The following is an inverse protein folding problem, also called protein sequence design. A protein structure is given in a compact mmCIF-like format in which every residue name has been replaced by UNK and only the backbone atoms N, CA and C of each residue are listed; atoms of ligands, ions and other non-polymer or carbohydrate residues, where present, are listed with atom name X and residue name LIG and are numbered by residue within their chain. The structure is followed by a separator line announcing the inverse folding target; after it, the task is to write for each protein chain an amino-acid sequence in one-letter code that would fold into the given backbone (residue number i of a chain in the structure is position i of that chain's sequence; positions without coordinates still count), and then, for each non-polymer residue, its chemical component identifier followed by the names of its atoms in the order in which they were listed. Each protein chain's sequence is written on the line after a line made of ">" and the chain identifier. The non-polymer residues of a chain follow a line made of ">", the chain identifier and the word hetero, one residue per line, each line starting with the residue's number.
data_IF_572372683574
#
_entry.id   IF_572372683574
#
_cell.length_a   1.000
_cell.length_b   1.000
_cell.length_c   1.000
_cell.angle_alpha   90.00
_cell.angle_beta   90.00
_cell.angle_gamma   90.00
#
_symmetry.space_group_name_H-M   'P 1'
#
loop_
_entity.id
_entity.type
_entity.pdbx_description
1 polymer ?
#
# COMPACT_ATOMS: atom_id res chain seq x y z
N UNK A 1 -2.05 -10.45 -33.77
CA UNK A 1 -1.84 -9.42 -32.58
C UNK A 1 -1.89 -10.48 -31.23
N UNK A 2 -1.50 -9.94 -30.26
CA UNK A 2 -0.86 -10.56 -29.39
C UNK A 2 -2.46 -10.54 -28.14
N UNK A 3 -2.90 -11.68 -28.03
CA UNK A 3 -4.21 -11.36 -26.90
C UNK A 3 -3.62 -11.23 -25.51
N UNK A 4 -3.74 -10.12 -25.04
CA UNK A 4 -3.35 -9.84 -23.30
C UNK A 4 -4.04 -10.60 -23.29
N UNK A 5 -3.29 -11.38 -22.11
CA UNK A 5 -4.04 -12.42 -20.89
C UNK A 5 -3.93 -10.97 -19.83
N UNK A 6 -5.17 -11.35 -19.15
CA UNK A 6 -5.40 -10.12 -18.43
C UNK A 6 -6.34 -11.63 -16.90
N UNK A 7 -5.51 -11.19 -15.67
CA UNK A 7 -6.18 -12.48 -14.68
C UNK A 7 -6.22 -10.91 -13.51
N UNK A 8 -7.58 -10.61 -12.94
CA UNK A 8 -8.34 -9.90 -12.08
C UNK A 8 -9.18 -10.73 -10.82
N UNK A 9 -8.28 -10.02 -9.77
CA UNK A 9 -9.40 -10.44 -8.57
C UNK A 9 -9.71 -8.99 -7.73
N UNK A 10 -11.03 -8.92 -7.39
CA UNK A 10 -11.45 -7.73 -6.54
C UNK A 10 -11.01 -6.72 -6.32
N UNK A 11 -9.59 -6.75 -6.42
CA UNK A 11 -8.58 -5.99 -5.39
C UNK A 11 -7.74 -5.99 -6.44
N UNK A 12 -6.94 -6.21 -7.59
CA UNK A 12 -5.94 -6.53 -7.96
C UNK A 12 -5.64 -6.52 -9.91
N UNK A 13 -5.01 -6.35 -10.52
CA UNK A 13 -4.86 -6.93 -11.68
C UNK A 13 -3.53 -6.99 -12.24
N UNK A 14 -3.00 -8.44 -13.15
CA UNK A 14 -2.19 -8.84 -13.69
C UNK A 14 -2.01 -9.08 -14.90
N UNK A 15 -1.20 -7.98 -15.72
CA UNK A 15 -1.11 -8.32 -17.39
C UNK A 15 0.14 -9.63 -17.36
N UNK A 16 -0.63 -10.55 -18.02
CA UNK A 16 0.49 -11.90 -18.31
C UNK A 16 0.24 -11.37 -19.82
N UNK A 17 1.62 -10.67 -20.41
CA UNK A 17 2.03 -11.04 -21.97
C UNK A 17 3.77 -11.61 -21.66
N UNK A 18 4.52 -11.08 -20.49
CA UNK A 18 5.67 -11.09 -20.82
C UNK A 18 6.56 -11.25 -19.35
N UNK A 19 7.01 -11.98 -18.57
CA UNK A 19 7.85 -11.91 -17.88
C UNK A 19 8.10 -10.93 -16.83
N UNK A 20 8.64 -9.76 -17.87
CA UNK A 20 9.09 -8.29 -17.50
C UNK A 20 7.50 -7.46 -16.58
N UNK A 21 6.60 -7.63 -17.74
CA UNK A 21 5.44 -7.23 -17.59
C UNK A 21 4.02 -7.88 -16.33
N UNK A 22 4.74 -9.08 -16.38
CA UNK A 22 4.31 -9.89 -14.81
C UNK A 22 4.57 -9.28 -13.36
N UNK A 23 5.72 -8.29 -13.70
CA UNK A 23 6.03 -7.28 -12.56
C UNK A 23 5.37 -6.06 -12.39
N UNK A 24 5.04 -5.59 -13.80
CA UNK A 24 4.18 -4.33 -13.75
C UNK A 24 3.11 -3.99 -12.53
N UNK A 25 3.27 -2.87 -11.91
CA UNK A 25 2.41 -2.58 -10.88
C UNK A 25 1.35 -1.95 -11.54
N UNK A 26 0.08 -2.45 -11.26
CA UNK A 26 -1.01 -2.30 -12.03
C UNK A 26 -1.90 -1.81 -11.06
N UNK A 27 -3.30 -0.94 -11.54
CA UNK A 27 -4.19 -0.65 -10.75
C UNK A 27 -3.90 1.00 -10.26
N UNK A 28 -4.79 1.18 -9.03
CA UNK A 28 -4.32 2.03 -7.82
C UNK A 28 -2.58 1.69 -7.33
N UNK A 29 -1.93 0.99 -7.69
CA UNK A 29 -0.99 0.71 -7.17
C UNK A 29 0.21 0.56 -8.01
N UNK A 30 0.18 1.90 -8.82
CA UNK A 30 1.25 2.09 -10.33
C UNK A 30 2.14 2.84 -9.56
N UNK A 31 3.13 3.27 -10.28
CA UNK A 31 4.63 3.81 -9.85
C UNK A 31 3.77 5.06 -9.55
N UNK A 32 3.47 5.73 -10.77
CA UNK A 32 2.71 7.22 -10.16
C UNK A 32 1.99 7.76 -9.14
N UNK A 33 1.33 6.31 -8.40
CA UNK A 33 0.44 6.49 -6.86
C UNK A 33 1.02 6.95 -6.19
N UNK A 34 0.59 7.46 -5.06
CA UNK A 34 1.20 8.14 -4.06
C UNK A 34 2.32 6.54 -3.52
N UNK A 35 1.47 5.80 -2.99
CA UNK A 35 1.89 4.34 -2.33
C UNK A 35 2.82 4.26 -3.33
N UNK A 36 3.53 3.93 -4.62
CA UNK A 36 4.06 3.38 -5.15
C UNK A 36 5.20 4.96 -5.52
N UNK A 37 5.01 6.08 -5.56
CA UNK A 37 6.05 6.88 -4.87
C UNK A 37 6.76 6.74 -3.71
N UNK A 38 5.68 6.47 -2.73
CA UNK A 38 6.42 6.77 -1.40
C UNK A 38 7.28 5.00 -1.13
N UNK A 39 7.08 4.19 -1.47
CA UNK A 39 7.63 2.86 -1.54
C UNK A 39 8.53 2.68 -2.40
N UNK A 40 8.68 3.37 -3.52
CA UNK A 40 10.11 3.55 -4.72
C UNK A 40 10.97 4.22 -3.61
N UNK A 41 10.54 5.69 -2.81
CA UNK A 41 11.67 6.37 -1.79
C UNK A 41 11.59 5.65 -0.73
N UNK A 42 11.45 4.59 -0.33
CA UNK A 42 11.56 3.96 1.16
C UNK A 42 12.97 4.02 1.60
N UNK A 43 13.60 3.43 0.34
CA UNK A 43 15.14 3.25 1.21
C UNK A 43 15.75 4.46 1.03
N UNK A 44 15.71 5.56 0.71
CA UNK A 44 16.44 7.08 0.81
C UNK A 44 15.62 7.75 2.61
N UNK A 45 14.34 7.41 2.01
CA UNK A 45 14.08 7.26 3.78
C UNK A 45 14.12 6.78 5.03
N UNK A 46 14.55 5.47 4.55
CA UNK A 46 14.07 4.99 5.60
C UNK A 46 15.70 3.98 5.88
N UNK A 47 16.84 3.90 4.64
CA UNK A 47 17.94 2.91 4.28
C UNK A 47 17.52 1.55 3.25
N UNK A 48 18.11 1.01 3.36
CA UNK A 48 18.16 -0.41 2.71
C UNK A 48 17.30 -1.35 3.80
N UNK A 49 17.07 -1.31 4.89
CA UNK A 49 16.39 -2.27 5.61
C UNK A 49 14.93 -1.87 6.19
N UNK A 50 14.16 -0.78 5.51
CA UNK A 50 13.39 -0.59 5.43
C UNK A 50 12.59 -1.53 6.30
N UNK A 51 11.57 -1.61 6.84
CA UNK A 51 10.09 -2.15 7.67
C UNK A 51 8.80 -1.53 7.21
N UNK A 52 8.73 -2.74 6.35
CA UNK A 52 7.20 -2.17 5.45
C UNK A 52 5.90 -3.20 6.36
N UNK A 53 4.86 -2.65 6.67
CA UNK A 53 3.91 -3.74 6.99
C UNK A 53 2.92 -2.84 5.54
N UNK A 54 2.13 -4.19 5.59
CA UNK A 54 0.74 -3.70 4.50
C UNK A 54 -0.35 -4.53 4.96
N UNK A 55 -1.48 -4.30 5.41
CA UNK A 55 -2.70 -4.63 5.90
C UNK A 55 -3.62 -4.48 4.28
N UNK A 56 -4.05 -5.70 3.88
CA UNK A 56 -4.79 -6.06 2.93
C UNK A 56 -3.28 -6.64 2.39
N UNK A 57 -4.04 -7.97 1.40
CA UNK A 57 -2.56 -8.38 0.37
C UNK A 57 -3.27 -8.66 -1.03
N UNK A 58 -4.42 -8.46 -1.34
CA UNK A 58 -4.77 -8.58 -2.99
C UNK A 58 -4.19 -9.97 -3.56
N UNK A 59 -3.76 -9.00 -4.76
CA UNK A 59 -2.68 -9.53 -5.46
C UNK A 59 -1.49 -9.94 -5.19
N UNK A 60 -1.20 -9.12 -4.45
CA UNK A 60 0.19 -8.89 -3.86
C UNK A 60 0.85 -8.07 -4.47
N UNK A 61 0.46 -7.42 -5.01
CA UNK A 61 1.06 -6.41 -6.09
C UNK A 61 2.24 -5.38 -5.68
N UNK A 62 2.06 -5.04 -4.40
CA UNK A 62 3.01 -4.41 -3.76
C UNK A 62 4.20 -4.82 -3.17
N UNK A 63 4.16 -6.13 -3.49
CA UNK A 63 5.41 -6.93 -3.06
C UNK A 63 6.63 -6.37 -3.96
N UNK A 64 6.10 -6.17 -5.42
CA UNK A 64 6.93 -5.41 -7.20
C UNK A 64 7.64 -4.10 -6.35
N UNK A 65 7.56 -3.49 -4.95
CA UNK A 65 8.33 -2.51 -4.60
C UNK A 65 9.81 -2.54 -3.76
N UNK A 66 9.61 -4.37 -3.50
CA UNK A 66 10.56 -4.79 -2.20
C UNK A 66 11.74 -4.37 -3.21
N UNK A 67 12.44 -4.43 -2.37
CA UNK A 67 14.22 -3.71 -2.16
C UNK A 67 15.06 -4.94 -0.92
N UNK A 68 15.77 -5.74 -1.54
CA UNK A 68 17.22 -6.68 -0.95
C UNK A 68 17.09 -5.41 0.32
N UNK A 69 17.15 -6.44 1.44
CA UNK A 69 16.98 -6.20 2.91
C UNK A 69 16.28 -5.63 3.45
N UNK A 70 15.30 -5.07 2.69
CA UNK A 70 13.67 -5.01 3.23
C UNK A 70 13.04 -5.95 4.13
N UNK A 71 12.51 -5.88 5.22
CA UNK A 71 11.72 -6.40 5.62
C UNK A 71 10.07 -6.43 5.01
N UNK A 72 9.63 -7.35 4.59
CA UNK A 72 8.03 -6.43 4.68
C UNK A 72 6.79 -7.83 5.43
N UNK A 73 5.86 -7.25 5.85
CA UNK A 73 4.64 -8.23 6.28
C UNK A 73 3.55 -7.88 5.83
N UNK A 74 2.66 -8.87 5.41
CA UNK A 74 1.48 -8.83 4.72
C UNK A 74 0.30 -9.06 6.18
N UNK A 75 -0.87 -8.61 6.37
CA UNK A 75 -2.07 -8.38 7.66
C UNK A 75 -3.01 -8.80 5.97
N UNK A 76 -3.58 -9.51 6.31
CA UNK A 76 -4.62 -10.21 5.61
C UNK A 76 -5.53 -11.43 6.37
N UNK A 77 -7.12 -10.96 6.09
CA UNK A 77 -7.82 -11.44 6.92
C UNK A 77 -8.45 -12.75 6.13
N UNK A 78 -8.48 -12.79 4.63
CA UNK A 78 -9.53 -14.09 3.93
C UNK A 78 -7.98 -14.87 3.50
N UNK A 79 -8.26 -15.80 4.21
CA UNK A 79 -7.00 -17.23 3.80
C UNK A 79 -7.03 -17.06 2.26
N UNK A 80 -8.47 -17.16 1.21
CA UNK A 80 -8.80 -17.57 0.17
C UNK A 80 -8.12 -16.46 -0.74
N UNK A 81 -8.04 -15.40 -0.22
CA UNK A 81 -7.01 -13.96 -0.65
C UNK A 81 -5.73 -14.88 -0.66
N UNK A 82 -4.97 -15.40 0.65
CA UNK A 82 -3.53 -15.57 0.12
C UNK A 82 -3.43 -16.79 -0.18
N UNK A 83 -3.88 -17.86 -0.76
CA UNK A 83 -4.44 -19.12 -1.36
C UNK A 83 -4.16 -18.74 -3.04
N UNK A 84 -5.08 -17.57 -3.14
CA UNK A 84 -4.92 -16.92 -4.80
C UNK A 84 -3.64 -16.40 -4.79
N UNK A 85 -3.23 -15.22 -3.89
CA UNK A 85 -2.38 -14.42 -4.29
C UNK A 85 -0.84 -15.17 -4.17
N UNK A 86 -0.80 -16.91 -3.68
CA UNK A 86 0.21 -17.39 -3.46
C UNK A 86 0.14 -18.48 -4.70
N UNK A 87 -0.63 -18.73 -5.57
CA UNK A 87 -1.17 -19.58 -7.00
C UNK A 87 -0.24 -18.64 -8.01
N UNK A 88 0.94 -19.60 -8.38
CA UNK A 88 1.37 -18.90 -9.29
C UNK A 88 0.97 -18.95 -10.87
N UNK A 89 -0.17 -19.72 -10.70
CA UNK A 89 -1.21 -19.75 -12.05
C UNK A 89 -2.18 -19.34 -12.09
N UNK A 90 -1.96 -18.22 -11.04
CA UNK A 90 -2.95 -17.16 -10.90
C UNK A 90 -2.69 -15.66 -10.89
N UNK A 91 -1.67 -15.57 -9.83
CA UNK A 91 -0.85 -14.60 -9.64
C UNK A 91 0.60 -14.67 -9.42
N UNK A 92 1.67 -13.93 -10.26
CA UNK A 92 2.84 -14.06 -10.20
C UNK A 92 3.67 -12.81 -9.27
N UNK A 93 3.03 -12.59 -8.62
CA UNK A 93 3.40 -10.83 -7.66
C UNK A 93 4.20 -11.42 -6.48
N UNK A 94 3.89 -12.20 -5.96
CA UNK A 94 4.82 -12.78 -4.68
C UNK A 94 5.46 -13.64 -5.27
N UNK A 95 5.28 -14.95 -6.57
CA UNK A 95 6.63 -15.70 -6.16
C UNK A 95 7.66 -14.66 -7.38
N UNK A 96 7.30 -13.86 -7.86
CA UNK A 96 8.41 -12.85 -8.59
C UNK A 96 8.88 -11.94 -7.98
N UNK A 97 8.38 -11.40 -7.15
CA UNK A 97 8.76 -10.01 -6.33
C UNK A 97 9.45 -10.48 -4.90
N UNK A 98 8.60 -11.21 -4.03
CA UNK A 98 8.73 -11.46 -2.42
C UNK A 98 8.48 -12.70 -2.03
N UNK A 99 8.68 -14.17 -2.53
CA UNK A 99 8.02 -15.45 -3.01
C UNK A 99 8.17 -15.84 -1.01
N UNK A 100 8.69 -15.52 -0.63
CA UNK A 100 8.82 -15.85 1.19
C UNK A 100 8.54 -14.65 2.08
N UNK A 101 7.65 -13.89 1.89
CA UNK A 101 6.91 -13.08 2.76
C UNK A 101 6.47 -13.37 3.27
N UNK A 102 6.09 -12.93 4.08
CA UNK A 102 5.58 -13.22 5.80
C UNK A 102 3.95 -12.86 5.65
N UNK A 103 3.15 -13.75 5.76
CA UNK A 103 1.72 -12.88 5.86
C UNK A 103 0.98 -13.37 7.25
N UNK A 104 0.67 -12.57 7.74
CA UNK A 104 -0.28 -13.10 9.21
C UNK A 104 -1.60 -12.61 9.02
N UNK A 105 -2.18 -14.08 8.77
CA UNK A 105 -3.89 -14.29 8.29
C UNK A 105 -4.36 -13.70 10.11
N UNK A 106 -5.04 -13.27 9.43
CA UNK A 106 -6.19 -12.62 10.57
C UNK A 106 -6.78 -11.18 10.98
N UNK A 107 -7.30 -10.48 11.96
CA UNK A 107 -7.68 -9.35 12.10
C UNK A 107 -6.54 -8.44 12.29
N UNK A 108 -6.67 -7.64 10.98
CA UNK A 108 -4.67 -6.92 11.11
C UNK A 108 -5.07 -5.76 12.31
N UNK A 109 -6.05 -5.43 12.66
CA UNK A 109 -5.39 -4.44 14.35
C UNK A 109 -5.67 -4.87 15.52
N UNK A 110 -5.86 -6.22 15.85
CA UNK A 110 -5.31 -7.77 16.67
C UNK A 110 -3.73 -8.27 16.43
N UNK A 111 -3.66 -8.27 14.74
CA UNK A 111 -2.20 -8.48 14.88
C UNK A 111 -1.30 -7.87 14.82
N UNK A 112 -1.25 -6.29 14.90
CA UNK A 112 -0.69 -5.12 14.91
C UNK A 112 -0.45 -4.91 16.57
N UNK A 113 -1.77 -4.83 16.87
CA UNK A 113 -1.89 -4.99 18.81
C UNK A 113 -0.79 -5.62 19.31
N UNK A 114 -0.20 -6.67 18.48
CA UNK A 114 0.98 -7.78 19.52
C UNK A 114 2.30 -6.91 18.76
N UNK A 115 2.43 -6.07 18.19
CA UNK A 115 3.48 -5.74 17.64
C UNK A 115 4.08 -5.19 18.20
N UNK A 116 5.69 -4.94 18.44
CA UNK A 116 6.28 -3.82 19.28
C UNK A 116 6.53 -2.97 19.09
N UNK A 117 6.51 -1.34 20.19
CA UNK A 117 5.98 -0.25 19.17
C UNK A 117 7.22 0.08 18.46
N UNK A 118 6.99 1.15 17.31
CA UNK A 118 8.22 1.70 16.22
C UNK A 118 8.65 0.58 15.41
N UNK A 119 7.72 -0.88 15.30
CA UNK A 119 8.28 -1.85 14.80
C UNK A 119 8.08 -1.65 13.16
N UNK A 120 7.54 -0.75 12.67
CA UNK A 120 7.55 -0.93 10.94
C UNK A 120 7.97 1.06 10.78
N UNK A 121 8.95 1.25 9.89
CA UNK A 121 8.72 2.27 9.46
C UNK A 121 7.77 2.85 8.29
N UNK A 122 7.48 2.18 7.37
CA UNK A 122 5.95 2.22 6.48
C UNK A 122 4.98 1.42 6.78
N UNK A 123 3.61 1.65 7.33
CA UNK A 123 2.87 0.93 6.80
C UNK A 123 1.05 1.37 6.21
N UNK A 124 1.08 0.62 5.39
CA UNK A 124 0.10 0.54 4.37
C UNK A 124 -1.16 0.08 4.84
N UNK A 125 -2.67 0.92 4.66
CA UNK A 125 -3.62 0.37 5.05
C UNK A 125 -4.27 0.21 3.94
N UNK A 126 -4.74 -0.97 3.12
CA UNK A 126 -4.98 -0.98 1.82
C UNK A 126 -6.52 -1.94 1.99
N UNK A 127 -6.98 -2.20 3.04
CA UNK A 127 -8.22 -3.29 3.30
C UNK A 127 -9.42 -2.88 3.07
N UNK A 128 -9.61 -3.72 1.54
CA UNK A 128 -11.20 -3.46 1.10
C UNK A 128 -12.48 -4.78 1.19
N UNK A 129 -13.63 -4.34 1.74
CA UNK A 129 -14.14 -5.23 1.66
C UNK A 129 -15.18 -5.38 0.94
N UNK A 130 -15.11 -5.98 -0.76
CA UNK A 130 -15.88 -4.96 -1.64
C UNK A 130 -16.08 -3.83 -2.10
N UNK A 131 -16.39 -2.45 -1.89
CA UNK A 131 -15.89 -1.23 -2.38
C UNK A 131 -15.79 -0.06 -0.96
N UNK A 132 -15.73 -1.13 0.41
CA UNK A 132 -15.62 -0.42 1.36
C UNK A 132 -14.56 -0.63 2.18
N UNK A 133 -14.10 0.50 2.84
CA UNK A 133 -13.21 0.28 3.61
C UNK A 133 -13.49 -0.28 5.28
N UNK A 134 -13.25 -1.20 5.98
CA UNK A 134 -13.97 -1.71 7.40
C UNK A 134 -13.39 -0.97 8.43
N UNK A 135 -14.75 -0.30 8.57
CA UNK A 135 -14.62 0.89 9.40
C UNK A 135 -13.99 0.66 10.89
N UNK A 136 -13.86 -0.54 11.13
CA UNK A 136 -13.00 -0.76 12.23
C UNK A 136 -11.42 -0.10 12.38
N UNK A 137 -10.93 -0.26 10.99
CA UNK A 137 -9.24 0.11 10.41
C UNK A 137 -9.29 1.50 10.42
N UNK A 138 -10.45 2.74 10.64
CA UNK A 138 -10.16 3.62 9.98
C UNK A 138 -11.12 4.45 11.64
N UNK A 139 -11.21 4.02 12.97
CA UNK A 139 -11.40 4.32 14.16
C UNK A 139 -10.25 5.47 14.71
N UNK A 140 -10.36 6.31 15.49
CA UNK A 140 -9.52 7.13 16.82
C UNK A 140 -8.71 5.87 17.15
N UNK A 141 -8.79 4.55 17.72
CA UNK A 141 -7.96 4.04 18.21
C UNK A 141 -7.02 3.12 17.01
N UNK A 142 -7.75 2.73 16.21
CA UNK A 142 -6.95 2.37 15.10
C UNK A 142 -5.61 2.92 14.49
N UNK A 143 -6.40 4.44 14.76
CA UNK A 143 -5.00 5.51 14.24
C UNK A 143 -3.91 4.94 15.40
N UNK A 144 -4.46 5.65 17.02
CA UNK A 144 -3.27 5.42 17.62
C UNK A 144 -2.49 4.15 18.16
N UNK A 145 -3.08 3.09 17.44
CA UNK A 145 -2.51 1.48 17.62
C UNK A 145 -1.32 1.98 16.04
N UNK A 146 -1.82 2.33 14.98
CA UNK A 146 -0.70 2.67 13.92
C UNK A 146 0.34 3.63 14.41
N UNK A 147 -0.22 4.95 14.97
CA UNK A 147 1.26 5.56 15.82
C UNK A 147 2.06 4.86 16.40
N UNK A 148 1.76 3.91 17.27
CA UNK A 148 2.22 2.99 18.26
C UNK A 148 3.43 2.30 17.29
N UNK A 149 2.99 1.67 16.50
CA UNK A 149 3.05 0.52 15.76
C UNK A 149 4.52 1.34 14.84
N UNK A 150 4.20 2.26 14.34
CA UNK A 150 4.93 3.00 13.67
C UNK A 150 6.12 3.89 14.77
N UNK A 151 7.71 3.95 13.60
CA UNK A 151 8.86 4.67 14.32
C UNK A 151 7.97 6.25 14.62
N UNK A 152 8.71 6.97 15.63
CA UNK A 152 8.63 8.11 15.81
C UNK A 152 7.95 8.94 14.23
N UNK A 153 8.87 8.85 13.03
CA UNK A 153 8.90 9.55 12.10
C UNK A 153 8.53 8.75 10.71
N UNK A 154 7.96 7.88 10.98
CA UNK A 154 7.39 6.81 10.24
C UNK A 154 5.79 7.27 9.57
N UNK A 155 5.61 6.23 8.34
CA UNK A 155 4.95 6.66 7.41
C UNK A 155 3.62 6.02 7.13
N UNK A 156 2.12 6.54 7.33
CA UNK A 156 1.11 5.66 7.35
C UNK A 156 0.23 5.97 6.11
N UNK A 157 0.20 5.43 4.78
CA UNK A 157 -0.43 5.35 3.40
C UNK A 157 -2.06 4.80 4.04
N UNK A 158 -2.56 5.50 3.89
CA UNK A 158 -4.01 5.02 3.60
C UNK A 158 -4.70 5.21 2.17
N UNK A 159 -5.24 4.34 1.81
CA UNK A 159 -5.58 4.38 0.23
C UNK A 159 -7.40 4.64 0.60
N UNK A 160 -7.91 5.74 0.18
CA UNK A 160 -9.03 6.08 0.08
C UNK A 160 -9.92 6.60 -1.01
N UNK A 161 -9.58 5.92 -2.61
CA UNK A 161 -10.37 5.91 -3.50
C UNK A 161 -11.34 4.82 -3.06
N UNK A 162 -12.75 5.26 -3.21
CA UNK A 162 -13.76 5.00 -2.98
C UNK A 162 -14.96 5.96 -3.76
N UNK A 163 -16.12 4.89 -4.27
CA UNK A 163 -16.97 5.53 -5.62
C UNK A 163 -17.82 6.24 -4.83
N UNK A 164 -18.82 5.61 -3.82
CA UNK A 164 -19.65 5.80 -2.78
C UNK A 164 -18.99 6.85 -1.30
N UNK A 165 -17.84 6.77 -1.08
CA UNK A 165 -17.81 7.34 0.63
C UNK A 165 -16.78 8.47 0.11
N UNK A 166 -16.52 9.75 0.28
CA UNK A 166 -15.68 10.05 0.49
C UNK A 166 -15.07 10.37 2.19
N UNK A 167 -13.91 9.39 2.42
CA UNK A 167 -13.57 8.82 3.48
C UNK A 167 -12.24 9.98 4.01
N UNK A 168 -12.13 10.74 2.91
CA UNK A 168 -11.10 11.75 3.38
C UNK A 168 -11.37 12.54 4.74
N UNK A 169 -12.40 13.28 4.99
CA UNK A 169 -13.18 13.73 6.41
C UNK A 169 -12.77 12.80 7.08
N UNK A 170 -12.89 11.75 7.06
CA UNK A 170 -12.73 10.20 8.27
C UNK A 170 -11.11 9.92 8.96
N UNK A 171 -10.11 10.37 7.67
CA UNK A 171 -8.60 9.88 7.71
C UNK A 171 -8.35 11.53 8.14
N UNK A 172 -8.76 12.52 7.83
CA UNK A 172 -8.44 13.70 8.52
C UNK A 172 -8.67 13.99 9.63
N UNK A 173 -9.97 13.56 10.14
CA UNK A 173 -10.30 13.68 11.79
C UNK A 173 -9.59 12.51 12.84
N UNK A 174 -8.61 11.56 12.27
CA UNK A 174 -7.87 10.67 12.72
C UNK A 174 -6.57 11.19 12.97
N UNK A 175 -5.82 12.38 12.06
CA UNK A 175 -5.06 12.96 11.57
C UNK A 175 -4.81 14.08 12.51
N UNK A 176 -5.83 14.99 13.07
CA UNK A 176 -5.73 15.42 14.30
C UNK A 176 -5.56 14.78 15.82
N UNK A 177 -5.20 13.75 16.00
CA UNK A 177 -3.99 12.83 16.78
C UNK A 177 -2.91 13.08 16.86
N UNK A 178 -2.13 13.98 16.38
CA UNK A 178 -1.13 14.35 15.88
C UNK A 178 -0.13 13.46 15.10
N UNK A 179 -1.03 13.56 13.77
CA UNK A 179 -0.46 13.24 11.91
C UNK A 179 -0.51 14.54 11.55
N UNK A 180 0.66 14.81 10.86
CA UNK A 180 0.47 15.62 9.53
C UNK A 180 0.53 14.71 8.37
N UNK A 181 -0.35 15.58 7.10
CA UNK A 181 -0.77 14.52 5.79
C UNK A 181 -0.59 15.58 4.61
N UNK A 182 -0.30 14.60 3.94
CA UNK A 182 -0.32 14.64 2.34
C UNK A 182 -1.37 14.03 1.42
N UNK A 183 -2.25 14.31 0.84
CA UNK A 183 -2.56 13.87 -0.45
C UNK A 183 -2.35 13.53 -1.27
N UNK A 184 -2.32 13.00 -2.17
CA UNK A 184 -1.43 12.46 -3.47
C UNK A 184 -2.71 11.39 -4.03
N UNK A 185 -3.30 12.69 -5.53
CA UNK A 185 -4.12 12.51 -6.39
C UNK A 185 -3.34 11.97 -7.28
N UNK A 186 -3.56 10.53 -7.95
CA UNK A 186 -2.85 9.64 -9.20
C UNK A 186 -3.93 9.32 -10.23
N UNK A 187 -4.02 10.79 -11.55
CA UNK A 187 -4.94 10.42 -12.40
C UNK A 187 -3.48 9.94 -13.62
N UNK A 188 -3.73 8.61 -13.95
CA UNK A 188 -2.73 8.17 -15.00
C UNK A 188 -3.20 8.45 -16.56
N UNK A 189 -1.64 9.15 -16.82
CA UNK A 189 -1.67 9.12 -18.25
C UNK A 189 -1.88 8.01 -19.12
N UNK A 190 -2.41 8.69 -20.53
CA UNK A 190 -2.98 7.48 -21.47
C UNK A 190 -1.82 5.96 -21.58
N UNK A 191 -0.79 6.54 -21.41
CA UNK A 191 0.35 5.34 -21.23
C UNK A 191 0.54 4.43 -20.11
N UNK A 192 0.18 4.73 -19.00
CA UNK A 192 -0.01 4.30 -17.36
C UNK A 192 -1.09 3.37 -17.80
N UNK A 193 -2.13 3.84 -17.72
CA UNK A 193 -4.27 3.36 -18.41
C UNK A 193 -3.44 2.20 -19.28
N UNK A 194 -2.77 2.21 -20.58
CA UNK A 194 -2.55 0.86 -21.06
C UNK A 194 -1.52 -0.47 -20.71
N UNK A 195 -1.03 0.44 -19.46
CA UNK A 195 0.20 -0.74 -18.49
C UNK A 195 -0.73 -0.96 -17.29
N UNK A 196 -2.10 -0.90 -17.54
CA UNK A 196 -3.25 -1.33 -16.42
C UNK A 196 -3.14 -0.31 -15.09
N UNK A 197 -2.38 0.82 -14.93
CA UNK A 197 -2.86 1.89 -14.08
C UNK A 197 -4.37 2.21 -14.19
N UNK A 198 -4.89 2.44 -12.64
CA UNK A 198 -6.12 3.35 -12.58
C UNK A 198 -6.06 4.43 -11.92
N UNK A 199 -6.96 5.40 -11.75
CA UNK A 199 -6.91 6.54 -10.87
C UNK A 199 -6.93 5.99 -9.52
N UNK A 200 -5.88 6.94 -8.11
CA UNK A 200 -5.88 6.33 -7.19
C UNK A 200 -5.61 7.26 -6.32
N UNK A 201 -6.30 7.74 -5.29
CA UNK A 201 -6.41 8.16 -4.03
C UNK A 201 -5.89 8.17 -2.61
N UNK A 202 -5.27 8.68 -2.16
CA UNK A 202 -4.22 8.15 -0.91
C UNK A 202 -3.89 9.25 -0.02
N UNK A 203 -4.09 9.03 1.07
CA UNK A 203 -3.55 10.33 2.59
C UNK A 203 -1.81 9.19 2.81
N UNK A 204 -1.45 10.15 3.02
CA UNK A 204 0.26 9.91 3.77
C UNK A 204 0.52 10.45 4.73
N UNK A 205 0.22 10.06 6.02
CA UNK A 205 0.43 10.49 7.16
C UNK A 205 1.79 10.34 7.99
N UNK A 206 2.35 11.21 8.63
CA UNK A 206 3.25 11.26 9.65
C UNK A 206 2.99 11.60 10.96
N UNK A 207 3.64 11.18 12.20
CA UNK A 207 3.70 12.03 13.26
C UNK A 207 5.01 13.17 13.04
N UNK A 208 5.85 13.28 12.47
CA UNK A 208 6.89 14.10 11.77
C UNK A 208 6.39 14.64 10.70
N UNK A 209 6.48 16.38 10.21
CA UNK A 209 6.17 17.07 9.66
C UNK A 209 7.46 16.96 8.54
N UNK A 210 8.43 17.04 9.23
CA UNK A 210 9.73 17.05 8.92
C UNK A 210 10.08 15.84 7.77
N UNK A 211 9.62 14.66 8.03
CA UNK A 211 9.42 13.23 7.23
C UNK A 211 8.41 13.77 5.90
N UNK A 212 7.53 14.07 6.15
CA UNK A 212 6.83 14.98 4.59
C UNK A 212 7.10 15.36 3.67
N UNK A 213 7.77 16.48 4.55
CA UNK A 213 8.98 17.45 3.79
C UNK A 213 9.90 16.52 2.30
N UNK A 214 10.44 15.47 3.80
CA UNK A 214 11.61 14.88 2.86
C UNK A 214 10.73 13.87 1.57
N UNK A 215 9.51 13.55 1.90
CA UNK A 215 8.91 12.49 1.21
C UNK A 215 8.63 13.65 0.23
N UNK A 216 8.25 15.02 0.09
CA UNK A 216 8.07 15.47 -1.05
C UNK A 216 9.38 16.29 -2.02
N UNK A 217 10.53 16.07 -1.27
CA UNK A 217 11.63 16.15 -2.02
C UNK A 217 12.19 15.05 -2.41
N UNK A 218 11.79 14.03 -2.43
CA UNK A 218 12.31 12.64 -3.05
C UNK A 218 11.53 12.20 -3.91
N UNK A 219 10.43 12.94 -3.78
CA UNK A 219 9.40 12.37 -4.90
C UNK A 219 8.66 12.97 -6.07
N UNK A 220 8.27 13.28 -6.56
CA UNK A 220 7.29 14.28 -7.30
C UNK A 220 6.82 15.52 -6.46
N UNK A 221 7.48 16.75 -6.60
CA UNK A 221 6.76 18.24 -5.35
C UNK A 221 5.91 17.82 -6.03
N UNK A 222 5.23 18.19 -7.24
CA UNK A 222 3.93 18.48 -7.91
C UNK A 222 2.78 17.74 -7.42
N UNK A 223 3.07 16.56 -7.11
CA UNK A 223 1.64 15.51 -7.16
C UNK A 223 1.37 15.90 -5.32
N UNK A 224 1.75 16.37 -4.49
CA UNK A 224 1.12 16.31 -3.39
C UNK A 224 0.08 17.43 -3.04
N UNK A 225 -0.88 17.65 -2.27
CA UNK A 225 -1.91 18.76 -2.00
C UNK A 225 -1.27 18.79 -0.05
#
# INVERSE_FOLDING_TARGET
>A
PEVSTCVVLLHGLQLRVSAERERTRTSYYAPGSAVGQVLQAAPQLYGPAARIGAVGLGTGTLSCYARRGQRWTYYEIDPVVVEIARDPERFTFLSRCLPDVPVVLGDARLSLAQQARGSKDVLVIDAFTSDAVPMHLLTREAFALYRRVLRPDGLLLVHISNRHLNLEPVVAAAARQGYHALVGNHEPSASEVADGASPSRWIVLSPSRERLEQVRAVTDPGFWE
#
